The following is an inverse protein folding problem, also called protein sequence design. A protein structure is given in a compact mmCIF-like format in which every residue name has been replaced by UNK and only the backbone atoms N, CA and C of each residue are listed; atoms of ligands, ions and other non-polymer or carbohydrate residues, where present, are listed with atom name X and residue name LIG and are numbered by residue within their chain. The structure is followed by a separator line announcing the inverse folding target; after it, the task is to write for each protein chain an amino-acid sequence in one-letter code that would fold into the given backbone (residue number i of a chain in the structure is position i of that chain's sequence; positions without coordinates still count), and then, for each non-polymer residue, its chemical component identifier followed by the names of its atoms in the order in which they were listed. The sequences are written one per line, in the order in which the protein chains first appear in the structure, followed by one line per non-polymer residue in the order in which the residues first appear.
data_IF_638656157725
#
_entry.id   IF_638656157725
#
_cell.length_a   1.000
_cell.length_b   1.000
_cell.length_c   1.000
_cell.angle_alpha   90.00
_cell.angle_beta   90.00
_cell.angle_gamma   90.00
#
_symmetry.space_group_name_H-M   'P 1'
#
loop_
_entity.id
_entity.type
_entity.pdbx_description
1 polymer ?
#
# COMPACT_ATOMS: atom_id res chain seq x y z
N UNK A 1 -20.21 -1.68 -14.65
CA UNK A 1 -20.27 -0.56 -13.21
C UNK A 1 -18.92 -0.18 -13.27
N UNK A 2 -17.58 -0.51 -12.47
CA UNK A 2 -16.72 -0.10 -12.49
C UNK A 2 -16.47 1.27 -13.31
N UNK A 3 -16.28 1.12 -14.67
CA UNK A 3 -15.90 2.17 -15.88
C UNK A 3 -17.00 3.59 -15.35
N UNK A 4 -18.27 2.84 -15.09
CA UNK A 4 -19.19 4.29 -15.20
C UNK A 4 -19.02 5.35 -13.88
N UNK A 5 -18.48 4.40 -12.94
CA UNK A 5 -18.24 4.97 -11.46
C UNK A 5 -16.77 5.87 -11.59
N UNK A 6 -15.83 4.83 -12.47
CA UNK A 6 -14.54 5.96 -12.88
C UNK A 6 -14.79 7.03 -13.33
N UNK A 7 -15.53 7.32 -14.89
CA UNK A 7 -16.01 8.18 -15.02
C UNK A 7 -16.86 9.64 -14.41
N UNK A 8 -17.58 9.16 -13.59
CA UNK A 8 -18.26 10.04 -12.48
C UNK A 8 -17.81 10.59 -11.56
N UNK A 9 -16.59 9.88 -11.13
CA UNK A 9 -15.48 11.09 -10.62
C UNK A 9 -15.46 12.50 -10.78
N UNK A 10 -15.50 13.25 -11.55
CA UNK A 10 -15.63 14.78 -11.70
C UNK A 10 -16.97 14.77 -12.17
N UNK A 11 -18.20 14.62 -12.03
CA UNK A 11 -19.36 14.69 -12.12
C UNK A 11 -19.83 15.56 -11.09
N UNK A 12 -21.18 15.65 -10.45
CA UNK A 12 -21.91 16.41 -9.39
C UNK A 12 -22.03 15.48 -8.42
N UNK A 13 -21.94 14.16 -8.81
CA UNK A 13 -22.10 13.25 -8.06
C UNK A 13 -21.20 12.19 -7.71
N UNK A 14 -20.17 12.58 -7.11
CA UNK A 14 -18.66 11.48 -7.01
C UNK A 14 -18.78 10.11 -5.81
N UNK A 15 -18.34 8.87 -6.61
CA UNK A 15 -18.72 8.03 -5.32
C UNK A 15 -17.69 7.97 -4.29
N UNK A 16 -18.19 7.68 -3.47
CA UNK A 16 -17.80 7.98 -2.03
C UNK A 16 -17.47 6.55 -1.36
N UNK A 17 -17.95 5.61 -1.79
CA UNK A 17 -17.64 4.41 -2.14
C UNK A 17 -17.21 3.37 -2.58
N UNK A 18 -16.32 2.42 -2.40
CA UNK A 18 -16.07 1.68 -3.93
C UNK A 18 -17.16 0.39 -4.32
N UNK A 19 -16.09 -0.76 -4.75
CA UNK A 19 -17.17 -1.64 -5.29
C UNK A 19 -17.70 -1.96 -4.60
N UNK A 20 -19.18 -2.73 -5.80
CA UNK A 20 -20.36 -3.14 -4.89
C UNK A 20 -20.08 -4.68 -4.22
N UNK A 21 -20.18 -5.24 -3.19
CA UNK A 21 -20.01 -6.44 -3.13
C UNK A 21 -20.86 -7.61 -3.55
N UNK A 22 -20.78 -9.00 -3.26
CA UNK A 22 -22.03 -10.08 -3.77
C UNK A 22 -22.60 -10.07 -2.55
N UNK A 23 -21.99 -9.42 -1.60
CA UNK A 23 -22.27 -9.69 0.16
C UNK A 23 -23.47 -8.76 0.17
N UNK A 24 -24.21 -7.65 -0.31
CA UNK A 24 -25.04 -6.52 -0.26
C UNK A 24 -25.04 -5.35 0.43
N UNK A 25 -23.21 -4.96 0.04
CA UNK A 25 -22.57 -3.99 0.70
C UNK A 25 -21.57 -3.41 -0.42
N UNK A 26 -20.97 -2.20 -0.73
CA UNK A 26 -20.41 -1.50 -0.80
C UNK A 26 -18.45 -1.63 -0.20
N UNK A 27 -17.66 -1.61 -0.98
CA UNK A 27 -16.39 -1.29 -0.32
C UNK A 27 -15.78 -0.33 0.07
N UNK A 28 -14.88 0.13 1.12
CA UNK A 28 -14.67 0.90 1.45
C UNK A 28 -13.65 1.99 0.88
N UNK A 29 -14.39 3.31 0.57
CA UNK A 29 -14.26 4.46 -0.01
C UNK A 29 -13.71 4.23 -1.89
N UNK A 30 -13.50 5.38 -2.01
CA UNK A 30 -13.30 5.18 -4.08
C UNK A 30 -12.74 5.75 -4.24
N UNK A 31 -11.30 5.01 -3.90
CA UNK A 31 -9.23 5.52 -4.36
C UNK A 31 -9.51 4.50 -5.61
N UNK A 32 -10.50 3.43 -5.78
CA UNK A 32 -10.31 2.32 -6.84
C UNK A 32 -10.50 3.36 -8.17
N UNK A 33 -11.96 3.96 -7.98
CA UNK A 33 -12.35 4.89 -8.98
C UNK A 33 -11.87 6.14 -9.00
N UNK A 34 -10.97 6.28 -8.17
CA UNK A 34 -10.12 8.18 -8.44
C UNK A 34 -9.14 7.59 -8.94
N UNK A 35 -8.29 6.28 -9.00
CA UNK A 35 -7.13 6.23 -9.49
C UNK A 35 -7.55 5.81 -10.80
N UNK A 36 -8.46 4.75 -11.61
CA UNK A 36 -8.50 4.68 -12.15
C UNK A 36 -9.15 6.00 -13.56
N UNK A 37 -9.99 7.02 -12.57
CA UNK A 37 -10.44 7.80 -13.33
C UNK A 37 -9.39 9.20 -14.42
N UNK A 38 -7.95 9.32 -13.87
CA UNK A 38 -7.55 9.96 -14.61
C UNK A 38 -7.24 9.09 -15.44
N UNK A 39 -6.30 7.86 -15.87
CA UNK A 39 -5.85 8.06 -17.23
C UNK A 39 -7.06 7.65 -17.77
N UNK A 40 -7.72 6.99 -17.45
CA UNK A 40 -9.47 6.99 -18.23
C UNK A 40 -10.07 7.75 -19.04
N UNK A 41 -10.10 8.91 -18.40
CA UNK A 41 -10.38 10.20 -18.74
C UNK A 41 -9.57 10.72 -20.08
N UNK A 42 -7.89 10.40 -19.58
CA UNK A 42 -6.70 11.00 -20.65
C UNK A 42 -7.02 10.26 -21.38
N UNK A 43 -7.22 9.10 -21.76
CA UNK A 43 -6.95 7.97 -23.07
C UNK A 43 -7.96 7.32 -23.87
N UNK A 44 -9.32 8.23 -23.67
CA UNK A 44 -10.31 8.04 -24.37
C UNK A 44 -11.67 6.90 -23.42
N UNK A 45 -12.15 7.27 -22.68
CA UNK A 45 -13.14 6.60 -21.83
C UNK A 45 -14.09 5.80 -22.28
N UNK A 46 -12.92 4.91 -23.09
CA UNK A 46 -13.57 3.57 -23.28
C UNK A 46 -12.93 2.25 -22.42
N UNK A 47 -13.17 1.22 -23.37
CA UNK A 47 -12.86 -0.22 -22.39
C UNK A 47 -11.32 -0.23 -22.39
N UNK A 48 -10.77 0.01 -23.70
CA UNK A 48 -9.21 0.17 -24.09
C UNK A 48 -8.52 1.04 -23.28
N UNK A 49 -9.11 2.06 -23.32
CA UNK A 49 -8.77 3.05 -22.01
C UNK A 49 -8.78 2.62 -20.68
N UNK A 50 -9.37 1.76 -20.07
CA UNK A 50 -9.99 1.43 -19.06
C UNK A 50 -8.93 0.02 -18.75
N UNK A 51 -8.55 -0.36 -19.45
CA UNK A 51 -7.92 -1.63 -19.05
C UNK A 51 -6.07 -1.26 -19.04
N UNK A 52 -5.77 0.10 -20.19
CA UNK A 52 -4.39 1.04 -19.60
C UNK A 52 -4.72 1.63 -18.43
N UNK A 53 -5.91 2.18 -17.99
CA UNK A 53 -5.81 2.09 -16.65
C UNK A 53 -5.83 1.34 -15.65
N UNK A 54 -6.05 0.42 -15.65
CA UNK A 54 -5.66 -0.68 -14.47
C UNK A 54 -4.20 -0.94 -14.90
N UNK A 55 -3.40 -0.64 -15.83
CA UNK A 55 -2.25 -1.48 -16.13
C UNK A 55 -1.42 -0.51 -15.41
N UNK A 56 -1.84 0.73 -15.63
CA UNK A 56 -1.09 2.03 -15.16
C UNK A 56 -1.26 2.10 -13.88
N UNK A 57 -2.16 1.68 -12.62
CA UNK A 57 -2.28 2.07 -11.44
C UNK A 57 -2.08 0.81 -11.08
N UNK A 58 -1.62 -0.52 -11.84
CA UNK A 58 -0.90 -1.63 -11.20
C UNK A 58 0.58 -1.25 -11.49
N UNK A 59 1.07 -0.57 -12.33
CA UNK A 59 2.55 -0.44 -13.12
C UNK A 59 2.71 0.68 -11.38
N UNK A 60 2.22 1.93 -11.35
CA UNK A 60 2.31 2.58 -9.78
C UNK A 60 2.91 1.37 -8.97
N UNK A 61 2.18 0.26 -8.25
CA UNK A 61 2.05 -0.60 -7.85
C UNK A 61 3.76 -1.26 -7.73
N UNK A 62 3.74 -1.51 -8.97
CA UNK A 62 5.74 -2.13 -8.99
C UNK A 62 6.49 -1.26 -8.83
N UNK A 63 6.22 0.40 -8.98
CA UNK A 63 7.31 1.24 -8.80
C UNK A 63 7.67 1.76 -7.70
N UNK A 64 6.41 1.51 -6.49
CA UNK A 64 6.11 1.43 -5.30
C UNK A 64 7.09 0.39 -5.03
N UNK A 65 6.87 -0.93 -4.89
CA UNK A 65 7.54 -2.38 -4.82
C UNK A 65 9.49 -1.85 -4.85
N UNK A 66 9.65 -1.01 -6.23
CA UNK A 66 10.94 -1.25 -6.24
C UNK A 66 11.41 0.00 -5.38
N UNK A 67 11.04 1.14 -5.32
CA UNK A 67 11.01 1.77 -4.23
C UNK A 67 11.53 1.86 -2.82
N UNK A 68 10.81 0.58 -2.20
CA UNK A 68 10.70 -0.23 -0.70
C UNK A 68 11.92 -1.08 -0.76
N UNK A 69 12.67 -1.85 -2.07
CA UNK A 69 13.53 -2.71 -2.52
C UNK A 69 15.14 -2.11 -2.35
N UNK A 70 14.69 -0.56 -3.28
CA UNK A 70 15.87 0.03 -4.19
C UNK A 70 17.10 0.32 -3.36
N UNK A 71 17.36 -0.10 -1.71
CA UNK A 71 18.42 -0.09 -0.63
C UNK A 71 18.68 -0.96 -0.58
N UNK A 72 17.89 -2.39 -0.78
CA UNK A 72 17.69 -3.79 -0.48
C UNK A 72 19.04 -4.51 -0.66
N UNK A 73 19.82 -5.13 -0.41
CA UNK A 73 20.73 -6.34 -0.61
C UNK A 73 20.36 -6.85 -2.15
N UNK A 74 21.13 -6.95 -3.03
CA UNK A 74 20.85 -7.45 -4.43
C UNK A 74 19.75 -9.01 -4.23
N UNK A 75 20.47 -9.86 -3.14
CA UNK A 75 19.79 -10.95 -2.92
C UNK A 75 18.18 -11.22 -2.86
N UNK A 76 17.96 -10.16 -2.33
CA UNK A 76 16.56 -9.67 -1.63
C UNK A 76 15.64 -8.82 -2.72
N UNK A 77 16.29 -8.32 -3.65
CA UNK A 77 15.74 -7.47 -5.17
C UNK A 77 15.30 -8.78 -5.65
N UNK A 78 16.09 -9.52 -6.24
CA UNK A 78 16.15 -10.71 -7.20
C UNK A 78 14.84 -12.26 -6.65
N UNK A 79 15.02 -11.92 -5.35
CA UNK A 79 13.97 -12.59 -4.48
C UNK A 79 12.23 -11.92 -5.23
N UNK A 80 12.54 -10.79 -4.37
CA UNK A 80 10.39 -10.09 -4.64
C UNK A 80 10.44 -9.77 -6.50
N UNK A 81 11.67 -9.63 -7.29
CA UNK A 81 11.34 -9.80 -8.66
C UNK A 81 10.72 -10.85 -9.24
N UNK A 82 11.33 -12.26 -8.78
CA UNK A 82 10.96 -13.32 -9.00
C UNK A 82 9.46 -13.74 -8.48
N UNK A 83 9.22 -13.03 -7.11
CA UNK A 83 7.90 -13.59 -6.17
C UNK A 83 6.83 -12.29 -6.74
N UNK A 84 6.92 -11.24 -7.55
CA UNK A 84 6.21 -10.63 -8.03
C UNK A 84 6.17 -11.43 -9.43
N UNK A 85 6.89 -11.57 -10.32
CA UNK A 85 7.19 -12.19 -11.54
C UNK A 85 6.15 -13.88 -11.43
N UNK A 86 6.52 -13.84 -10.14
CA UNK A 86 5.66 -15.55 -10.14
C UNK A 86 4.08 -15.04 -9.67
N UNK A 87 3.55 -14.08 -8.78
CA UNK A 87 2.01 -13.75 -8.62
C UNK A 87 1.84 -13.41 -9.62
N UNK A 88 2.10 -12.63 -10.60
CA UNK A 88 1.68 -12.02 -12.03
C UNK A 88 0.97 -13.41 -13.00
N UNK A 89 2.50 -14.37 -12.80
CA UNK A 89 2.29 -15.70 -13.49
C UNK A 89 0.81 -16.17 -12.96
N UNK A 90 1.07 -16.45 -11.85
CA UNK A 90 -0.32 -16.94 -10.97
C UNK A 90 -1.39 -16.45 -11.06
N UNK A 91 -1.93 -14.76 -11.33
CA UNK A 91 -3.17 -14.31 -11.30
C UNK A 91 -3.30 -14.58 -13.02
N UNK A 92 -2.54 -14.69 -14.20
CA UNK A 92 -2.95 -14.97 -15.47
C UNK A 92 -2.64 -13.56 -16.30
N UNK A 93 -2.25 -14.11 -17.50
CA UNK A 93 -2.05 -13.15 -18.33
C UNK A 93 -3.32 -11.40 -18.60
N UNK A 94 -4.05 -11.48 -17.98
CA UNK A 94 -5.30 -10.40 -17.73
C UNK A 94 -5.07 -9.88 -16.57
N UNK A 95 -4.45 -10.08 -15.41
CA UNK A 95 -4.73 -9.74 -14.38
C UNK A 95 -4.49 -7.99 -14.07
N UNK A 96 -3.00 -7.71 -14.89
CA UNK A 96 -2.47 -6.83 -14.96
C UNK A 96 -3.32 -5.42 -15.34
N UNK A 97 -4.69 -5.89 -16.67
CA UNK A 97 -5.29 -5.08 -17.31
C UNK A 97 -7.24 -5.13 -16.67
N UNK A 98 -7.33 -6.18 -16.02
CA UNK A 98 -8.17 -6.47 -15.52
C UNK A 98 -8.64 -5.19 -14.55
N UNK A 99 -9.80 -4.55 -14.59
CA UNK A 99 -9.90 -3.50 -13.46
C UNK A 99 -10.68 -3.78 -12.59
N UNK A 100 -11.08 -5.16 -12.32
CA UNK A 100 -11.78 -5.80 -11.28
C UNK A 100 -10.93 -5.68 -10.23
N UNK A 101 -12.02 -5.13 -8.66
CA UNK A 101 -11.32 -4.83 -7.38
C UNK A 101 -10.53 -5.92 -6.87
N UNK A 102 -10.74 -7.32 -7.07
CA UNK A 102 -10.16 -8.10 -6.89
C UNK A 102 -8.44 -8.18 -7.23
N UNK A 103 -8.65 -7.96 -8.78
CA UNK A 103 -7.26 -8.32 -9.05
C UNK A 103 -6.55 -6.41 -9.01
N UNK A 104 -7.15 -5.88 -8.67
CA UNK A 104 -6.13 -4.45 -8.58
C UNK A 104 -5.91 -4.46 -7.14
N UNK A 105 -6.05 -4.93 -6.45
CA UNK A 105 -5.83 -5.27 -4.95
C UNK A 105 -4.51 -5.73 -4.67
N UNK A 106 -4.34 -7.26 -5.77
CA UNK A 106 -3.00 -7.79 -5.34
C UNK A 106 -1.71 -7.31 -5.33
N UNK A 107 -1.54 -6.67 -6.34
CA UNK A 107 0.12 -5.56 -6.45
C UNK A 107 -0.03 -4.71 -5.18
N UNK A 108 -0.88 -4.18 -4.87
CA UNK A 108 -1.24 -3.26 -3.69
C UNK A 108 -0.70 -4.19 -2.41
N UNK A 109 -1.49 -5.02 -2.19
CA UNK A 109 -1.23 -6.55 -1.15
C UNK A 109 0.25 -7.11 -1.21
N UNK A 110 0.93 -7.25 -2.27
CA UNK A 110 2.12 -7.43 -2.50
C UNK A 110 2.83 -6.31 -1.93
N UNK A 111 2.78 -5.25 -2.35
CA UNK A 111 3.33 -3.88 -1.42
C UNK A 111 3.54 -3.79 -0.64
N UNK A 112 2.27 -3.61 0.22
CA UNK A 112 1.80 -3.54 1.51
C UNK A 112 2.37 -4.99 2.76
N UNK A 113 2.52 -6.04 2.06
CA UNK A 113 3.20 -6.86 2.46
C UNK A 113 4.89 -6.76 2.98
N UNK A 114 4.95 -6.54 1.58
CA UNK A 114 6.22 -6.47 2.02
C UNK A 114 7.31 -4.95 2.59
N UNK A 115 6.79 -3.89 2.48
CA UNK A 115 6.67 -3.04 3.32
C UNK A 115 6.67 -2.88 4.32
N UNK A 116 5.34 -3.62 5.50
CA UNK A 116 5.29 -3.61 6.53
C UNK A 116 6.48 -4.92 7.08
N UNK A 117 6.64 -5.99 6.23
CA UNK A 117 7.24 -6.75 6.41
C UNK A 117 9.26 -6.01 6.83
N UNK A 118 9.80 -5.44 5.63
CA UNK A 118 10.89 -4.62 5.53
C UNK A 118 10.84 -3.18 6.57
N UNK A 119 9.85 -2.19 7.21
CA UNK A 119 9.96 -1.68 8.08
C UNK A 119 10.71 -2.28 9.40
N UNK A 120 10.51 -3.81 9.63
CA UNK A 120 10.91 -3.97 10.68
C UNK A 120 12.25 -4.53 10.87
N UNK A 121 13.07 -4.25 9.74
CA UNK A 121 14.45 -4.60 9.49
C UNK A 121 15.55 -3.34 8.79
N UNK A 122 15.10 -2.52 8.18
CA UNK A 122 15.43 -1.49 7.58
C UNK A 122 14.53 -0.72 7.66
N UNK A 123 15.44 0.60 7.20
CA UNK A 123 15.00 2.36 7.59
C UNK A 123 13.30 2.47 7.31
N UNK A 124 12.58 2.47 9.01
CA UNK A 124 11.88 2.03 9.18
C UNK A 124 10.45 2.97 8.95
N UNK A 125 10.47 3.96 8.63
CA UNK A 125 9.97 5.21 8.81
C UNK A 125 9.23 5.17 7.23
N UNK A 126 9.81 5.36 6.27
CA UNK A 126 9.38 5.37 5.11
C UNK A 126 8.83 4.32 4.43
N UNK A 127 9.86 3.32 4.68
CA UNK A 127 9.17 1.88 4.25
C UNK A 127 8.15 1.36 4.52
N UNK A 128 7.76 1.72 6.08
CA UNK A 128 6.50 1.54 7.39
C UNK A 128 5.63 2.49 6.35
N UNK A 129 5.59 3.80 5.75
CA UNK A 129 4.88 4.84 5.13
C UNK A 129 4.48 4.28 4.19
N UNK A 130 5.90 3.98 3.33
CA UNK A 130 4.97 3.62 2.08
C UNK A 130 3.82 2.00 2.29
N UNK A 131 4.63 1.34 2.64
CA UNK A 131 3.82 0.03 2.95
C UNK A 131 2.01 -0.03 3.82
N UNK A 132 2.29 1.10 4.76
CA UNK A 132 0.79 1.62 5.14
C UNK A 132 0.25 2.43 3.95
N UNK A 133 0.36 3.25 2.80
CA UNK A 133 -0.34 3.69 2.03
C UNK A 133 -0.84 2.70 1.19
N UNK A 134 0.04 1.68 0.90
CA UNK A 134 -0.64 0.70 -0.06
C UNK A 134 -1.41 -0.49 0.59
N UNK A 135 -1.76 -0.51 1.81
CA UNK A 135 -2.62 -1.15 2.84
C UNK A 135 -3.64 -0.50 2.73
N UNK A 136 -3.81 1.00 2.61
CA UNK A 136 -5.06 1.59 2.60
C UNK A 136 -5.48 1.67 1.41
N UNK A 137 -4.57 1.28 0.03
CA UNK A 137 -5.12 1.01 -1.39
C UNK A 137 -5.69 -0.15 -1.09
N UNK A 138 -5.13 -1.41 -0.55
CA UNK A 138 -5.58 -2.50 -0.59
C UNK A 138 -6.78 -2.97 -0.11
N UNK A 139 -7.22 -2.49 1.41
CA UNK A 139 -8.13 -2.05 1.79
C UNK A 139 -9.42 -1.95 1.29
N UNK A 140 -9.60 -0.98 0.89
CA UNK A 140 -10.65 -0.21 0.18
C UNK A 140 -10.61 -0.92 -1.56
N UNK A 141 -9.83 -1.02 -2.05
CA UNK A 141 -9.91 -1.73 -3.28
C UNK A 141 -10.71 -3.38 -3.01
N UNK A 142 -10.30 -4.11 -1.82
CA UNK A 142 -10.69 -5.37 -1.30
C UNK A 142 -10.64 -5.59 -0.11
N UNK A 143 -11.94 -5.27 1.07
CA UNK A 143 -11.73 -5.71 2.37
C UNK A 143 -11.32 -7.23 2.76
N UNK A 144 -11.07 -7.91 2.40
CA UNK A 144 -10.74 -9.30 2.30
C UNK A 144 -9.18 -9.36 2.89
N UNK A 145 -8.67 -8.56 1.68
CA UNK A 145 -7.40 -8.83 1.65
C UNK A 145 -6.72 -7.99 2.47
N UNK A 146 -7.29 -6.62 3.11
CA UNK A 146 -6.96 -5.78 3.78
C UNK A 146 -6.99 -6.22 4.87
N UNK A 147 -7.94 -6.68 5.33
CA UNK A 147 -7.80 -7.79 6.89
C UNK A 147 -7.41 -8.54 6.95
N UNK A 148 -6.79 -9.24 5.98
CA UNK A 148 -5.35 -10.07 5.87
C UNK A 148 -4.45 -9.70 6.71
N UNK A 149 -3.87 -8.31 5.94
CA UNK A 149 -3.02 -7.64 6.60
C UNK A 149 -2.87 -6.91 7.85
N UNK A 150 -4.14 -6.84 8.19
CA UNK A 150 -4.34 -5.98 9.54
C UNK A 150 -3.38 -6.22 10.80
N UNK A 151 -3.02 -7.85 11.10
CA UNK A 151 -1.83 -8.25 11.95
C UNK A 151 -0.58 -7.43 11.60
N UNK A 152 -0.24 -7.44 10.28
CA UNK A 152 0.93 -6.85 9.84
C UNK A 152 0.93 -5.42 10.42
N UNK A 153 0.28 -4.39 10.21
CA UNK A 153 0.17 -3.09 10.19
C UNK A 153 0.20 -2.64 11.68
N UNK A 154 -0.86 -3.63 12.24
CA UNK A 154 -0.68 -3.08 14.02
C UNK A 154 0.88 -3.65 14.40
N UNK A 155 1.23 -4.64 14.10
CA UNK A 155 2.67 -5.06 14.72
C UNK A 155 3.67 -4.22 14.27
N UNK A 156 4.16 -4.13 13.04
CA UNK A 156 4.73 -2.92 12.33
C UNK A 156 4.36 -1.42 12.86
N UNK A 157 3.44 -1.11 13.10
CA UNK A 157 3.27 0.25 13.68
C UNK A 157 3.39 0.27 14.74
N UNK A 158 3.42 -1.00 16.05
CA UNK A 158 3.77 -1.10 17.48
C UNK A 158 5.42 -1.01 17.42
N UNK A 159 6.41 -1.48 16.73
CA UNK A 159 7.12 -1.65 16.15
C UNK A 159 7.86 -0.24 16.13
N UNK A 160 7.32 0.69 14.98
CA UNK A 160 7.66 1.90 14.34
C UNK A 160 7.37 3.00 15.58
N UNK A 161 6.45 2.52 16.39
CA UNK A 161 6.42 3.50 17.49
C UNK A 161 7.46 3.48 18.63
N UNK A 162 7.44 2.59 18.92
CA UNK A 162 8.96 1.65 20.03
C UNK A 162 10.44 2.70 19.30
N UNK A 163 10.58 2.25 18.18
CA UNK A 163 11.75 3.23 17.47
C UNK A 163 11.98 4.70 17.70
N UNK A 164 10.87 5.43 17.13
CA UNK A 164 10.59 6.76 17.25
C UNK A 164 10.46 7.10 18.30
N UNK A 165 10.30 6.84 19.07
CA UNK A 165 10.27 7.00 20.87
C UNK A 165 11.72 6.63 21.31
N UNK A 166 12.71 5.81 21.19
CA UNK A 166 13.96 5.65 21.37
C UNK A 166 14.81 6.72 20.76
N UNK A 167 14.67 7.28 19.26
CA UNK A 167 14.80 8.13 19.05
C UNK A 167 14.57 9.34 19.65
N UNK A 168 13.81 9.71 20.02
CA UNK A 168 13.50 11.19 20.55
C UNK A 168 14.09 11.08 21.56
N UNK A 169 14.33 9.97 23.08
CA UNK A 169 14.61 10.36 24.18
C UNK A 169 16.98 10.48 23.61
N UNK A 170 16.64 9.25 22.65
CA UNK A 170 18.49 9.74 23.08
C UNK A 170 18.86 11.11 22.28
N UNK A 171 17.56 11.71 21.24
CA UNK A 171 18.00 13.09 21.12
C UNK A 171 18.07 14.33 21.94
N UNK A 172 17.01 14.14 23.34
CA UNK A 172 16.90 15.17 24.35
C UNK A 172 17.97 14.95 25.59
N UNK A 173 18.64 13.29 25.06
CA UNK A 173 19.79 13.11 25.98
C UNK A 173 21.20 14.14 25.63
N UNK A 174 21.30 14.02 24.32
CA UNK A 174 22.28 15.04 23.39
C UNK A 174 22.07 16.03 23.75
N UNK A 175 21.36 16.88 24.20
CA UNK A 175 20.79 18.76 24.06
C UNK A 175 21.37 19.13 25.47
N UNK A 176 20.67 17.95 26.16
CA UNK A 176 21.14 18.00 28.14
C UNK A 176 22.01 17.57 28.08
N UNK A 177 23.23 17.95 28.47
CA UNK A 177 24.14 17.70 29.37
C UNK A 177 23.66 16.90 30.73
N UNK A 178 23.10 16.15 30.99
CA UNK A 178 22.01 16.11 31.86
C UNK A 178 22.63 14.60 32.29
N UNK A 179 23.83 13.83 32.14
CA UNK A 179 23.98 12.48 32.70
C UNK A 179 23.06 11.89 33.69
N UNK A 180 22.92 12.60 34.38
CA UNK A 180 22.29 12.08 35.68
C UNK A 180 20.72 11.58 36.25
N UNK A 181 19.77 12.40 35.58
CA UNK A 181 18.39 12.04 35.30
C UNK A 181 17.69 10.47 34.61
N UNK A 182 18.67 10.16 33.84
CA UNK A 182 17.97 9.24 32.94
C UNK A 182 18.59 7.29 33.40
N UNK A 183 18.78 6.94 34.46
CA UNK A 183 19.22 5.89 35.40
C UNK A 183 17.53 5.50 36.02
N UNK A 184 16.91 6.04 36.39
CA UNK A 184 15.42 5.88 37.18
C UNK A 184 14.38 5.84 36.42
N UNK A 185 14.17 6.28 35.24
CA UNK A 185 12.78 6.58 34.76
C UNK A 185 13.11 5.66 33.17
N UNK A 186 13.72 5.48 32.37
CA UNK A 186 13.83 4.85 31.11
C UNK A 186 14.24 3.75 31.00
N UNK A 187 14.35 2.46 32.54
CA UNK A 187 14.40 1.17 32.59
C UNK A 187 13.58 0.35 33.00
N UNK A 188 11.91 0.90 32.51
CA UNK A 188 10.71 -0.04 32.75
C UNK A 188 10.51 0.54 31.14
N UNK A 189 10.10 -0.18 29.93
CA UNK A 189 9.81 -0.57 29.35
C UNK A 189 9.84 -1.66 28.80
#
# INVERSE_FOLDING_TARGET
MIQLRSLEVWSGDPPLEGAFSRFGWSHPGPVLFYALSVPLRLFGSDARALALSAALVNGVSLAVIAVIVRHQRTTLRCVVIVAASLLLIGLGRDAVTDPWNVSMAMLPFFAAALGLGLSMSSDAGTTFALGLVMWIVTFQAHVGTGIALLPCVLIAGANQMRTDGAEACASIGRVGGFEQWCSSSCCRC
#
